data_IF_960823347954
#
_entry.id   IF_960823347954
#
_cell.length_a   1.000
_cell.length_b   1.000
_cell.length_c   1.000
_cell.angle_alpha   90.00
_cell.angle_beta   90.00
_cell.angle_gamma   90.00
#
_symmetry.space_group_name_H-M   'P 1'
#
loop_
_entity.id
_entity.type
_entity.pdbx_description
1 polymer ?
#
# COMPACT_ATOMS: atom_id res chain seq x y z
N UNK A 1 3.28 -31.36 -22.97
CA UNK A 1 4.48 -30.95 -23.10
C UNK A 1 5.12 -29.66 -23.17
N UNK A 2 3.80 -28.94 -24.05
CA UNK A 2 4.08 -27.63 -24.29
C UNK A 2 3.60 -26.73 -23.60
N UNK A 3 3.03 -26.75 -22.31
CA UNK A 3 2.26 -26.08 -21.47
C UNK A 3 4.12 -25.30 -20.52
N UNK A 4 4.79 -26.32 -20.46
CA UNK A 4 6.11 -25.95 -20.01
C UNK A 4 7.09 -25.32 -20.34
N UNK A 5 6.78 -25.41 -22.13
CA UNK A 5 7.90 -24.26 -22.95
C UNK A 5 7.10 -22.74 -23.23
N UNK A 6 6.23 -22.97 -22.86
CA UNK A 6 5.15 -21.38 -22.65
C UNK A 6 5.81 -20.72 -21.80
N UNK A 7 5.61 -21.56 -20.64
CA UNK A 7 5.77 -20.97 -19.16
C UNK A 7 7.67 -20.68 -18.79
N UNK A 8 8.39 -21.00 -19.50
CA UNK A 8 9.52 -20.93 -19.50
C UNK A 8 9.55 -19.53 -20.41
N UNK A 9 9.46 -19.69 -21.37
CA UNK A 9 9.57 -18.33 -22.05
C UNK A 9 8.74 -16.84 -21.47
N UNK A 10 7.86 -16.80 -20.82
CA UNK A 10 7.47 -15.94 -19.78
C UNK A 10 8.51 -15.41 -18.97
N UNK A 11 9.46 -15.65 -18.90
CA UNK A 11 10.37 -15.93 -17.71
C UNK A 11 11.80 -15.18 -18.37
N UNK A 12 11.64 -15.54 -19.42
CA UNK A 12 13.29 -15.00 -20.27
C UNK A 12 12.89 -13.92 -21.08
N UNK A 13 13.82 -13.26 -20.58
CA UNK A 13 13.68 -11.81 -22.01
C UNK A 13 14.30 -12.46 -23.51
N UNK A 14 13.67 -12.04 -24.21
CA UNK A 14 14.31 -11.81 -26.15
C UNK A 14 15.72 -11.72 -25.80
N UNK A 15 16.98 -12.57 -26.42
CA UNK A 15 17.87 -12.49 -26.65
C UNK A 15 18.41 -11.20 -27.32
N UNK A 16 17.50 -10.71 -28.87
CA UNK A 16 17.78 -9.92 -30.02
C UNK A 16 16.42 -8.57 -29.51
N UNK A 17 16.45 -8.49 -28.15
CA UNK A 17 15.67 -7.26 -27.90
C UNK A 17 15.95 -6.16 -28.69
N UNK A 18 15.27 -5.47 -29.94
CA UNK A 18 15.43 -4.45 -30.61
C UNK A 18 15.14 -3.26 -29.64
N UNK A 19 16.16 -2.29 -29.16
CA UNK A 19 16.29 -1.57 -29.07
C UNK A 19 15.17 -0.35 -29.10
N UNK A 20 13.78 0.26 -28.25
CA UNK A 20 12.55 0.88 -28.54
C UNK A 20 13.18 2.03 -27.91
N UNK A 21 12.49 2.80 -28.58
CA UNK A 21 12.29 4.18 -28.07
C UNK A 21 11.37 4.50 -26.51
N UNK A 22 11.98 4.68 -25.35
CA UNK A 22 10.70 5.06 -24.47
C UNK A 22 10.24 6.00 -24.91
N UNK A 23 8.94 6.30 -24.55
CA UNK A 23 7.88 7.39 -24.49
C UNK A 23 7.35 7.53 -23.18
N UNK A 24 6.52 8.81 -22.87
CA UNK A 24 6.40 9.43 -21.92
C UNK A 24 5.33 8.48 -21.18
N UNK A 25 4.52 7.32 -21.85
CA UNK A 25 3.95 6.32 -20.84
C UNK A 25 4.92 5.37 -20.48
N UNK A 26 5.30 5.16 -21.12
CA UNK A 26 5.96 4.13 -20.20
C UNK A 26 7.13 4.51 -18.94
N UNK A 27 7.84 5.98 -19.29
CA UNK A 27 8.27 6.47 -17.60
C UNK A 27 7.01 6.49 -16.77
N UNK A 28 5.13 6.97 -17.14
CA UNK A 28 4.63 7.17 -16.14
C UNK A 28 4.30 5.32 -15.59
N UNK A 29 4.71 4.35 -16.66
CA UNK A 29 4.40 3.21 -16.25
C UNK A 29 5.65 2.25 -14.96
N UNK A 30 6.67 3.09 -15.83
CA UNK A 30 7.95 3.21 -14.72
C UNK A 30 7.57 3.71 -13.31
N UNK A 31 7.35 4.39 -13.16
CA UNK A 31 7.09 5.45 -11.81
C UNK A 31 5.65 4.49 -11.13
N UNK A 32 4.91 4.52 -12.12
CA UNK A 32 3.60 3.74 -11.03
C UNK A 32 4.88 2.44 -10.43
N UNK A 33 5.52 1.39 -11.09
CA UNK A 33 5.98 0.43 -10.90
C UNK A 33 6.67 0.49 -9.96
N UNK A 34 7.85 2.10 -9.49
CA UNK A 34 8.33 2.39 -8.78
C UNK A 34 7.79 2.79 -7.36
N UNK A 35 6.97 2.87 -7.41
CA UNK A 35 6.14 3.51 -6.09
C UNK A 35 5.24 2.43 -5.31
N UNK A 36 4.83 1.40 -6.08
CA UNK A 36 4.14 0.27 -4.99
C UNK A 36 5.01 -0.47 -5.53
N UNK A 37 6.29 -0.78 -6.08
CA UNK A 37 7.21 -2.06 -5.83
C UNK A 37 6.84 -2.82 -6.64
N UNK A 38 5.40 -3.30 -6.34
CA UNK A 38 4.95 -4.46 -7.39
C UNK A 38 3.68 -4.25 -7.59
N UNK A 39 3.44 -4.47 -9.00
CA UNK A 39 1.97 -3.88 -9.87
C UNK A 39 2.20 -5.65 -10.62
N UNK A 40 0.91 -5.53 -10.97
CA UNK A 40 0.70 -6.61 -11.67
C UNK A 40 -0.01 -6.29 -12.95
N UNK A 41 -0.96 -6.79 -14.13
CA UNK A 41 -0.51 -7.11 -15.74
C UNK A 41 -2.29 -5.62 -15.39
N UNK A 42 -3.08 -5.71 -14.24
CA UNK A 42 -4.50 -5.24 -14.31
C UNK A 42 -4.43 -4.03 -13.71
N UNK A 43 -3.25 -3.73 -12.51
CA UNK A 43 -3.14 -2.41 -11.85
C UNK A 43 -2.76 -1.61 -12.95
N UNK A 44 -1.72 -1.82 -14.00
CA UNK A 44 -1.19 -1.10 -14.55
C UNK A 44 -2.08 -0.97 -16.09
N UNK A 45 -3.58 -1.63 -16.34
CA UNK A 45 -4.08 -1.18 -17.26
C UNK A 45 -4.91 -0.51 -16.35
N UNK A 46 -5.54 -0.39 -15.13
CA UNK A 46 -5.99 0.28 -14.92
C UNK A 46 -5.19 1.93 -14.57
N UNK A 47 -4.02 2.19 -14.25
CA UNK A 47 -3.76 3.53 -13.69
C UNK A 47 -3.79 3.92 -15.19
N UNK A 48 -3.45 3.11 -15.83
CA UNK A 48 -3.15 3.50 -17.59
C UNK A 48 -3.74 4.39 -18.51
N UNK A 49 -5.09 3.64 -18.27
CA UNK A 49 -6.81 3.38 -19.02
C UNK A 49 -6.83 3.95 -20.40
N UNK A 50 -5.62 3.03 -20.85
CA UNK A 50 -5.53 3.07 -22.42
C UNK A 50 -5.41 1.87 -22.72
N UNK A 51 -5.80 1.10 -23.76
CA UNK A 51 -6.25 -0.27 -24.39
C UNK A 51 -5.51 -1.16 -23.59
N UNK A 52 -6.07 -2.47 -22.89
CA UNK A 52 -5.00 -3.49 -22.43
C UNK A 52 -4.29 -4.06 -23.56
N UNK A 53 -4.68 -4.43 -24.31
CA UNK A 53 -3.83 -5.42 -24.90
C UNK A 53 -2.64 -4.19 -25.67
N UNK A 54 -2.30 -2.82 -25.99
CA UNK A 54 -1.48 -2.13 -26.31
C UNK A 54 -0.48 -1.95 -25.03
N UNK A 55 -0.86 -1.85 -23.53
CA UNK A 55 -0.28 -2.14 -22.13
C UNK A 55 0.82 -3.21 -22.26
N UNK A 56 -0.36 -4.34 -22.50
CA UNK A 56 0.57 -5.62 -22.01
C UNK A 56 1.30 -5.98 -23.13
N UNK A 57 1.37 -5.54 -24.44
CA UNK A 57 2.48 -5.82 -25.41
C UNK A 57 3.91 -4.94 -25.03
N UNK A 58 3.13 -3.88 -24.39
CA UNK A 58 4.33 -2.28 -24.16
C UNK A 58 5.41 -2.92 -22.89
N UNK A 59 4.04 -3.70 -22.27
CA UNK A 59 4.62 -3.91 -20.85
C UNK A 59 6.26 -5.05 -20.85
N UNK A 60 5.61 -5.96 -21.66
CA UNK A 60 6.77 -6.99 -22.67
C UNK A 60 8.16 -6.54 -23.19
N UNK A 61 8.16 -5.68 -23.95
CA UNK A 61 9.26 -4.64 -24.54
C UNK A 61 9.93 -4.18 -23.55
N UNK A 62 9.52 -3.58 -22.46
CA UNK A 62 9.52 -2.84 -20.92
C UNK A 62 10.62 -3.99 -20.47
N UNK A 63 10.22 -5.21 -20.15
CA UNK A 63 10.53 -6.22 -19.72
C UNK A 63 11.86 -7.20 -20.47
N UNK A 64 11.76 -7.15 -21.89
CA UNK A 64 12.96 -7.87 -22.87
C UNK A 64 14.06 -6.24 -22.41
N UNK A 65 13.94 -5.33 -22.14
CA UNK A 65 14.33 -4.11 -22.21
C UNK A 65 15.48 -4.37 -20.65
N UNK A 66 15.06 -4.54 -19.79
CA UNK A 66 15.27 -5.00 -18.32
C UNK A 66 15.04 -3.15 -17.48
N UNK A 67 13.99 -2.60 -18.21
CA UNK A 67 12.96 -1.51 -17.82
C UNK A 67 12.50 -2.03 -16.29
N UNK A 68 11.84 -3.09 -16.72
CA UNK A 68 10.96 -4.10 -16.37
C UNK A 68 11.59 -4.98 -15.81
N UNK A 69 11.03 -5.66 -14.64
CA UNK A 69 11.73 -6.97 -13.72
C UNK A 69 10.70 -8.09 -13.41
N UNK A 70 10.29 -9.35 -13.74
CA UNK A 70 9.14 -10.27 -13.11
C UNK A 70 10.32 -11.11 -12.16
N UNK A 71 9.33 -10.84 -10.82
CA UNK A 71 10.09 -11.62 -9.61
C UNK A 71 9.51 -13.29 -9.74
N UNK A 72 10.68 -13.96 -9.27
CA UNK A 72 10.56 -15.24 -9.48
C UNK A 72 9.32 -15.85 -8.53
N UNK A 73 9.30 -15.47 -7.83
CA UNK A 73 7.87 -15.83 -6.82
C UNK A 73 6.78 -16.14 -7.65
N UNK A 74 6.24 -15.23 -8.74
CA UNK A 74 5.11 -15.36 -8.97
C UNK A 74 4.70 -16.82 -10.05
N UNK A 75 6.17 -17.91 -10.34
CA UNK A 75 6.41 -18.91 -11.21
C UNK A 75 5.26 -19.84 -10.31
N UNK A 76 5.07 -19.54 -8.86
CA UNK A 76 4.64 -21.09 -8.04
C UNK A 76 3.43 -20.14 -7.25
N UNK A 77 2.80 -18.88 -7.93
CA UNK A 77 2.40 -18.19 -7.38
C UNK A 77 0.83 -17.93 -8.41
N UNK A 78 -0.48 -19.29 -8.07
CA UNK A 78 -1.39 -19.86 -8.69
C UNK A 78 -2.71 -18.87 -8.34
N UNK A 79 -2.64 -18.70 -6.66
CA UNK A 79 -3.77 -19.00 -6.07
C UNK A 79 -4.59 -17.03 -5.72
N UNK A 80 -3.85 -16.18 -6.22
CA UNK A 80 -4.29 -15.20 -5.72
C UNK A 80 -4.10 -13.60 -6.79
N UNK A 81 -3.41 -14.11 -8.20
CA UNK A 81 -4.02 -13.36 -9.30
C UNK A 81 -4.71 -14.13 -10.22
N UNK A 82 -5.46 -13.46 -10.54
CA UNK A 82 -6.36 -13.98 -11.86
C UNK A 82 -5.26 -14.25 -13.13
N UNK A 83 -5.82 -15.61 -13.51
CA UNK A 83 -5.25 -16.16 -14.63
C UNK A 83 -4.92 -15.66 -15.87
N UNK A 84 -3.28 -15.16 -15.82
CA UNK A 84 -2.76 -14.72 -16.87
C UNK A 84 -1.83 -13.11 -16.63
N UNK A 85 -2.29 -12.92 -15.16
CA UNK A 85 -1.72 -11.64 -14.77
C UNK A 85 -0.08 -11.52 -14.51
N UNK A 86 0.32 -10.70 -15.13
CA UNK A 86 2.13 -11.10 -14.63
C UNK A 86 2.54 -10.03 -13.86
N UNK A 87 3.14 -10.34 -12.80
CA UNK A 87 3.55 -9.16 -11.79
C UNK A 87 5.13 -8.70 -12.12
N UNK A 88 5.07 -7.38 -11.83
CA UNK A 88 6.32 -6.62 -11.93
C UNK A 88 7.22 -5.73 -10.82
N UNK A 89 8.32 -5.46 -11.28
CA UNK A 89 8.84 -4.92 -10.55
C UNK A 89 10.11 -4.21 -10.97
N UNK A 90 10.32 -2.86 -10.67
CA UNK A 90 11.44 -2.03 -11.48
C UNK A 90 12.61 -2.75 -11.27
N UNK A 91 12.93 -2.95 -12.94
CA UNK A 91 14.23 -3.55 -13.40
C UNK A 91 15.62 -2.53 -13.36
N UNK A 92 16.80 -3.11 -13.27
CA UNK A 92 18.06 -2.31 -13.07
C UNK A 92 17.79 -1.20 -14.32
N UNK A 93 17.84 -1.09 -15.60
CA UNK A 93 18.33 -0.48 -16.62
C UNK A 93 16.91 0.74 -16.07
N UNK A 94 15.55 0.34 -15.67
CA UNK A 94 14.48 1.10 -15.72
C UNK A 94 14.90 2.10 -14.47
N UNK A 95 15.46 1.21 -13.25
CA UNK A 95 16.06 2.50 -12.11
C UNK A 95 17.00 3.52 -12.26
N UNK A 96 17.87 2.58 -13.25
CA UNK A 96 18.97 4.14 -14.16
C UNK A 96 18.28 5.12 -15.07
N UNK A 97 17.67 4.45 -15.49
CA UNK A 97 16.79 5.57 -16.44
C UNK A 97 16.28 6.39 -15.81
N UNK A 98 15.27 6.22 -14.46
CA UNK A 98 14.48 7.38 -14.21
C UNK A 98 15.48 8.09 -13.12
N UNK A 99 16.65 7.70 -12.35
CA UNK A 99 17.70 8.12 -12.24
C UNK A 99 17.86 9.66 -13.13
N UNK A 100 18.14 9.34 -14.09
CA UNK A 100 19.05 10.22 -14.83
C UNK A 100 17.51 11.07 -15.63
N UNK A 101 16.74 10.88 -15.25
CA UNK A 101 15.62 11.97 -15.47
C UNK A 101 15.02 12.64 -14.14
N UNK A 102 16.07 12.38 -13.01
CA UNK A 102 15.79 13.31 -12.10
C UNK A 102 14.72 12.56 -11.07
N UNK A 103 14.36 11.32 -11.08
CA UNK A 103 13.69 11.13 -10.22
C UNK A 103 14.91 10.02 -8.86
N UNK A 104 14.58 10.75 -7.49
CA UNK A 104 15.43 10.41 -6.53
C UNK A 104 15.24 8.83 -6.11
N UNK A 105 15.91 7.97 -6.79
CA UNK A 105 16.21 6.38 -6.29
C UNK A 105 17.59 6.37 -5.29
N UNK A 106 17.49 5.83 -4.63
CA UNK A 106 18.68 5.68 -3.86
C UNK A 106 19.45 4.40 -4.13
N UNK A 107 20.57 5.32 -5.09
CA UNK A 107 21.55 3.92 -5.81
C UNK A 107 22.09 2.81 -5.15
N UNK A 108 22.33 2.74 -3.45
CA UNK A 108 22.59 1.31 -2.65
C UNK A 108 21.99 0.73 -2.75
N UNK A 109 20.21 1.18 -2.73
CA UNK A 109 19.06 0.12 -2.79
C UNK A 109 19.18 -0.89 -4.22
N UNK A 110 19.97 -1.98 -4.03
CA UNK A 110 19.95 -2.65 -5.41
C UNK A 110 18.38 -3.41 -5.57
N UNK A 111 17.72 -2.85 -5.82
CA UNK A 111 15.73 -3.21 -5.40
C UNK A 111 15.66 -4.35 -6.42
N UNK A 112 16.25 -4.42 -7.74
CA UNK A 112 16.77 -5.37 -8.75
C UNK A 112 16.61 -7.10 -7.80
N UNK A 113 17.84 -6.88 -7.37
CA UNK A 113 18.19 -8.41 -6.93
C UNK A 113 17.32 -8.69 -5.48
N UNK A 114 16.64 -7.81 -4.67
CA UNK A 114 15.49 -7.74 -3.46
C UNK A 114 14.17 -7.94 -4.11
N UNK A 115 13.89 -7.78 -5.52
CA UNK A 115 12.44 -7.59 -5.64
C UNK A 115 12.64 -9.33 -6.54
N UNK A 116 13.82 -9.18 -7.07
CA UNK A 116 13.85 -10.42 -7.77
C UNK A 116 13.88 -11.96 -6.89
N UNK A 117 15.02 -11.80 -5.75
CA UNK A 117 14.11 -12.92 -4.38
C UNK A 117 13.36 -12.64 -3.37
N UNK A 118 12.64 -11.54 -3.62
CA UNK A 118 11.25 -11.82 -3.23
C UNK A 118 10.51 -12.56 -2.82
N UNK A 119 10.20 -13.38 -1.22
CA UNK A 119 9.16 -14.38 -1.57
C UNK A 119 7.99 -14.04 -1.72
N UNK A 120 7.22 -15.33 -2.15
CA UNK A 120 5.66 -15.42 -2.47
C UNK A 120 5.06 -14.41 -1.45
N UNK A 121 4.48 -14.42 0.03
CA UNK A 121 4.48 -14.17 0.98
C UNK A 121 4.50 -12.67 1.07
N UNK A 122 5.83 -11.67 0.64
CA UNK A 122 6.08 -10.74 0.56
C UNK A 122 5.53 -10.38 -1.05
N UNK A 123 5.41 -10.71 -1.95
CA UNK A 123 4.70 -9.91 -3.29
C UNK A 123 3.17 -10.44 -2.70
N UNK A 124 2.96 -11.09 -2.31
CA UNK A 124 1.47 -11.08 -2.00
C UNK A 124 0.58 -9.92 -1.03
N UNK A 125 1.83 -10.03 -0.24
CA UNK A 125 1.19 -8.66 0.81
C UNK A 125 1.21 -7.27 -0.17
N UNK A 126 2.48 -7.27 -0.08
CA UNK A 126 2.55 -5.86 -1.14
C UNK A 126 1.87 -6.16 -2.60
N UNK A 127 1.40 -6.49 -3.12
CA UNK A 127 0.39 -7.13 -4.54
C UNK A 127 -0.94 -5.96 -3.58
N UNK A 128 -1.80 -6.78 -2.27
CA UNK A 128 -2.84 -6.39 -1.65
C UNK A 128 -2.73 -4.99 -1.21
N UNK A 129 -1.30 -4.15 -0.99
CA UNK A 129 -1.45 -3.10 -0.81
C UNK A 129 -1.68 -1.93 -2.07
N UNK A 130 -0.85 -2.61 -2.85
CA UNK A 130 -1.09 -1.95 -4.43
C UNK A 130 -2.52 -2.10 -4.44
N UNK A 131 -3.76 -3.34 -4.68
CA UNK A 131 -4.57 -3.76 -5.16
C UNK A 131 -5.89 -2.03 -4.57
N UNK A 132 -5.37 -1.74 -3.13
CA UNK A 132 -5.63 -1.10 -2.23
C UNK A 132 -5.70 0.00 -2.95
N UNK A 133 -4.57 0.94 -3.09
CA UNK A 133 -4.11 2.27 -3.24
C UNK A 133 -4.14 2.57 -4.99
N UNK A 134 -4.14 1.47 -5.88
CA UNK A 134 -4.48 1.65 -7.45
C UNK A 134 -6.54 1.63 -7.57
N UNK A 135 -7.03 0.72 -6.84
CA UNK A 135 -8.72 1.32 -6.57
C UNK A 135 -8.82 2.47 -5.95
N UNK A 136 -8.42 2.80 -5.35
CA UNK A 136 -8.50 4.42 -4.51
C UNK A 136 -8.12 5.48 -5.56
N UNK A 137 -6.89 4.97 -6.39
CA UNK A 137 -6.69 6.30 -6.99
C UNK A 137 -7.30 6.50 -8.30
N UNK A 138 -8.20 5.25 -8.69
CA UNK A 138 -8.83 5.29 -10.33
C UNK A 138 -10.36 5.75 -9.12
N UNK A 139 -10.69 5.43 -8.16
CA UNK A 139 -11.76 6.21 -7.69
C UNK A 139 -11.61 7.38 -7.69
N UNK A 140 -10.54 8.17 -6.96
CA UNK A 140 -10.58 9.65 -6.88
C UNK A 140 -10.25 10.21 -8.02
N UNK A 141 -10.07 9.41 -9.09
CA UNK A 141 -10.12 10.20 -10.57
C UNK A 141 -11.09 10.11 -10.75
N UNK A 142 -12.24 9.16 -10.97
CA UNK A 142 -13.66 9.55 -11.12
C UNK A 142 -14.55 9.69 -10.14
N UNK A 143 -14.07 10.54 -9.26
CA UNK A 143 -14.78 11.20 -8.14
C UNK A 143 -15.35 12.40 -8.38
N UNK A 144 -17.11 12.40 -8.09
CA UNK A 144 -17.43 13.81 -8.62
C UNK A 144 -16.65 15.00 -7.94
N UNK A 145 -16.59 14.76 -6.83
CA UNK A 145 -16.17 15.79 -5.43
C UNK A 145 -14.19 16.27 -6.30
N UNK A 146 -13.99 15.48 -7.16
CA UNK A 146 -12.59 15.63 -7.92
C UNK A 146 -11.57 15.47 -6.99
N UNK A 147 -11.76 14.44 -5.50
CA UNK A 147 -10.63 14.08 -4.54
C UNK A 147 -9.17 13.17 -5.44
N UNK A 148 -7.87 13.91 -4.82
CA UNK A 148 -6.51 13.30 -5.68
C UNK A 148 -6.45 13.06 -4.19
N UNK A 149 -5.72 11.75 -5.08
CA UNK A 149 -4.88 11.02 -3.83
C UNK A 149 -3.12 11.70 -3.97
N UNK A 150 -3.32 11.60 -2.82
CA UNK A 150 -1.36 12.39 -2.39
C UNK A 150 -0.99 11.37 -2.37
N UNK A 151 0.25 10.83 -2.53
CA UNK A 151 0.83 8.70 -2.78
C UNK A 151 2.39 9.64 -1.66
N UNK A 152 2.08 8.12 -0.62
CA UNK A 152 3.32 8.46 0.11
C UNK A 152 4.59 9.30 -0.10
N UNK A 153 5.03 9.18 -1.30
CA UNK A 153 6.21 10.67 -2.06
C UNK A 153 5.46 11.50 -2.04
N UNK A 154 4.70 12.39 -2.16
CA UNK A 154 4.27 13.27 -2.24
C UNK A 154 3.71 13.98 -0.67
N UNK A 155 3.54 13.20 -0.06
CA UNK A 155 3.01 13.22 1.62
C UNK A 155 4.45 13.28 2.41
N UNK A 156 5.36 12.40 2.14
CA UNK A 156 6.78 12.61 2.76
C UNK A 156 7.56 13.94 2.37
N UNK A 157 7.06 14.11 0.60
CA UNK A 157 8.08 15.14 0.61
C UNK A 157 7.82 16.75 1.18
N UNK A 158 6.54 16.65 1.77
CA UNK A 158 6.07 17.96 2.53
C UNK A 158 6.07 17.34 4.27
N UNK A 159 6.42 16.85 4.50
CA UNK A 159 6.66 16.08 6.28
C UNK A 159 7.72 16.98 6.25
N UNK A 160 7.61 17.24 7.70
CA UNK A 160 8.89 17.76 9.03
C UNK A 160 9.87 17.07 8.57
N UNK A 161 11.12 17.91 8.55
CA UNK A 161 12.36 17.69 8.03
C UNK A 161 13.05 16.19 8.81
N UNK A 162 12.72 15.96 10.41
CA UNK A 162 13.27 14.81 10.78
C UNK A 162 12.81 13.54 10.25
N UNK A 163 11.41 13.77 9.60
CA UNK A 163 10.63 12.24 9.17
C UNK A 163 11.10 11.97 7.88
N UNK A 164 11.88 13.13 7.06
CA UNK A 164 12.28 13.12 5.50
C UNK A 164 14.00 12.37 5.72
N UNK A 165 14.25 12.52 6.45
CA UNK A 165 15.53 12.52 6.59
C UNK A 165 15.85 10.96 7.53
N UNK A 166 14.65 10.79 8.38
CA UNK A 166 14.47 9.32 9.06
C UNK A 166 15.09 7.65 7.49
N UNK A 167 15.49 7.37 8.42
CA UNK A 167 15.47 5.76 6.99
C UNK A 167 14.21 4.76 7.46
N UNK A 168 13.48 5.12 8.37
CA UNK A 168 12.09 4.38 8.45
C UNK A 168 10.97 5.63 8.63
N UNK A 169 10.82 6.67 7.51
CA UNK A 169 10.21 7.61 7.86
C UNK A 169 8.26 7.43 8.22
N UNK A 170 7.76 6.28 7.58
CA UNK A 170 6.73 5.81 8.22
C UNK A 170 6.40 5.00 9.56
N UNK A 171 8.02 4.64 10.53
CA UNK A 171 7.80 4.23 11.66
C UNK A 171 7.05 4.79 12.76
N UNK A 172 5.80 4.56 13.39
CA UNK A 172 5.24 4.89 14.40
C UNK A 172 5.30 4.06 15.67
N UNK A 173 6.09 5.18 16.63
CA UNK A 173 6.63 4.95 17.86
C UNK A 173 5.87 5.65 19.06
N UNK A 174 5.37 4.55 19.73
CA UNK A 174 4.91 5.46 21.20
C UNK A 174 5.60 4.76 22.35
N UNK A 175 5.61 5.51 23.55
CA UNK A 175 6.02 4.94 24.54
C UNK A 175 5.00 4.32 25.59
N UNK A 176 5.24 3.06 25.97
CA UNK A 176 3.77 3.13 26.81
C UNK A 176 4.46 2.07 28.40
N UNK A 177 3.90 1.98 29.20
CA UNK A 177 4.29 1.04 30.57
C UNK A 177 4.08 -0.88 29.90
N UNK A 178 5.03 -1.12 29.97
CA UNK A 178 5.15 -2.35 29.96
C UNK A 178 4.49 -3.61 31.08
N UNK A 179 4.39 -4.88 31.24
CA UNK A 179 4.20 -5.45 32.11
C UNK A 179 4.64 -5.16 33.56
N UNK A 180 6.08 -4.63 33.83
CA UNK A 180 6.57 -4.40 34.88
C UNK A 180 6.27 -3.01 35.21
N UNK A 181 5.64 -2.17 34.70
CA UNK A 181 5.35 -0.67 35.10
C UNK A 181 6.72 -0.06 34.96
N UNK A 182 7.32 -0.39 34.08
CA UNK A 182 8.30 0.53 33.28
C UNK A 182 8.39 0.85 31.64
N UNK A 183 8.54 2.41 31.92
CA UNK A 183 8.57 2.79 30.25
C UNK A 183 8.93 1.86 29.25
N UNK A 184 8.29 1.82 28.28
CA UNK A 184 8.80 1.09 27.02
C UNK A 184 8.43 1.53 25.77
N UNK A 185 9.01 1.60 24.76
CA UNK A 185 8.88 2.34 23.45
C UNK A 185 8.69 1.23 22.61
N UNK A 186 7.55 1.39 21.97
CA UNK A 186 7.05 0.31 21.11
C UNK A 186 6.91 0.80 19.21
N UNK A 187 6.62 0.08 18.84
CA UNK A 187 7.23 0.47 17.28
C UNK A 187 6.05 -0.12 16.47
N UNK A 188 5.04 0.05 15.27
CA UNK A 188 4.65 -0.36 14.22
C UNK A 188 5.00 0.44 12.91
N UNK A 189 5.03 -0.56 11.91
CA UNK A 189 5.66 0.26 10.27
C UNK A 189 3.88 0.04 10.30
N UNK A 190 3.07 1.42 9.54
CA UNK A 190 2.28 0.88 8.57
C UNK A 190 2.65 0.06 7.25
N UNK A 191 1.89 -0.19 6.33
CA UNK A 191 2.09 -1.34 5.25
C UNK A 191 1.93 0.11 4.46
N UNK A 192 1.82 1.29 4.43
CA UNK A 192 1.02 2.35 3.44
C UNK A 192 1.13 3.64 4.21
N UNK A 193 2.04 4.88 3.88
CA UNK A 193 0.52 6.39 3.94
C UNK A 193 0.58 6.75 3.07
N UNK A 194 -0.71 7.64 2.68
CA UNK A 194 -1.05 8.49 1.45
C UNK A 194 -2.09 9.93 2.19
N UNK A 195 -2.43 10.32 1.95
CA UNK A 195 -3.85 11.15 2.13
C UNK A 195 -4.86 11.43 1.06
N UNK A 196 -5.81 12.15 1.49
CA UNK A 196 -6.99 12.58 0.25
C UNK A 196 -7.11 13.70 0.31
N UNK A 197 -7.05 14.32 -0.57
CA UNK A 197 -7.35 16.23 -1.14
C UNK A 197 -8.68 15.90 -1.37
N UNK A 198 -9.74 16.84 -0.52
CA UNK A 198 -11.07 17.21 -1.16
C UNK A 198 -11.09 18.44 -1.76
N UNK A 199 -10.78 19.37 -2.58
CA UNK A 199 -10.22 20.15 -3.05
C UNK A 199 -11.90 21.07 -2.78
N UNK A 200 -13.27 20.97 -2.73
CA UNK A 200 -14.00 21.54 -1.85
C UNK A 200 -14.34 21.73 -0.76
N UNK A 201 -13.77 21.18 0.13
CA UNK A 201 -13.81 21.20 1.77
C UNK A 201 -12.98 22.28 2.30
N UNK A 202 -13.21 22.80 3.18
CA UNK A 202 -12.44 24.35 3.82
C UNK A 202 -10.91 23.87 4.07
N UNK A 203 -10.02 24.30 3.84
CA UNK A 203 -8.32 24.62 3.65
C UNK A 203 -7.87 24.03 5.17
N UNK A 204 -8.00 23.79 6.07
CA UNK A 204 -8.17 23.25 7.44
C UNK A 204 -8.79 21.93 7.42
N UNK A 205 -8.96 21.30 6.60
CA UNK A 205 -10.18 20.09 6.68
C UNK A 205 -9.89 19.88 5.18
N UNK A 206 -9.15 20.05 4.62
CA UNK A 206 -9.25 19.37 2.95
C UNK A 206 -8.37 18.72 3.08
N UNK A 207 -7.15 18.18 3.87
CA UNK A 207 -6.21 17.10 3.47
C UNK A 207 -6.80 15.91 4.61
N UNK A 208 -7.20 14.58 4.22
CA UNK A 208 -6.99 13.60 5.15
C UNK A 208 -6.18 12.50 5.54
N UNK A 209 -5.00 12.69 6.39
CA UNK A 209 -4.23 11.59 6.03
C UNK A 209 -4.49 10.04 7.21
N UNK A 210 -4.09 9.46 6.04
CA UNK A 210 -4.46 8.25 6.18
C UNK A 210 -3.04 7.17 6.82
N UNK A 211 -2.81 6.29 7.53
CA UNK A 211 -1.98 5.33 7.43
C UNK A 211 -2.74 4.25 6.84
N UNK A 212 -2.32 3.11 6.59
CA UNK A 212 -2.69 1.88 5.68
C UNK A 212 -2.01 0.55 6.35
N UNK A 213 -3.01 -0.13 6.65
CA UNK A 213 -2.84 -1.81 6.90
C UNK A 213 -3.54 -2.82 6.29
N UNK A 214 -2.70 -3.57 5.62
CA UNK A 214 -3.41 -4.72 4.62
C UNK A 214 -3.21 -6.11 5.32
N UNK A 215 -4.37 -6.22 6.58
CA UNK A 215 -4.13 -7.49 7.38
C UNK A 215 -4.64 -8.65 6.42
N UNK A 216 -3.96 -9.83 6.43
CA UNK A 216 -3.92 -11.13 5.76
C UNK A 216 -4.46 -11.88 6.83
N UNK A 217 -4.78 -11.68 7.76
CA UNK A 217 -5.11 -12.98 8.26
C UNK A 217 -4.45 -13.65 9.23
N UNK A 218 -3.03 -13.29 8.64
CA UNK A 218 -1.95 -14.17 9.18
C UNK A 218 -1.34 -13.60 10.56
N UNK A 219 -1.41 -12.60 11.58
CA UNK A 219 -1.60 -12.45 12.87
C UNK A 219 -2.70 -12.59 13.28
N UNK A 220 -2.64 -12.89 15.01
CA UNK A 220 -3.68 -13.43 15.76
C UNK A 220 -4.04 -12.25 16.55
N UNK A 221 -5.43 -11.89 16.61
CA UNK A 221 -6.12 -11.38 16.80
C UNK A 221 -5.51 -10.44 18.75
N UNK A 222 -5.37 -11.48 19.37
CA UNK A 222 -5.31 -11.69 20.49
C UNK A 222 -4.34 -12.71 21.09
N UNK A 223 -2.86 -12.43 21.22
CA UNK A 223 -2.15 -13.43 22.17
C UNK A 223 -2.17 -13.12 23.22
N UNK A 224 -1.52 -14.58 24.30
CA UNK A 224 -1.39 -14.08 25.78
C UNK A 224 -0.15 -12.81 25.88
N UNK A 225 -0.17 -12.20 27.25
CA UNK A 225 0.27 -11.16 27.70
C UNK A 225 1.78 -10.78 26.75
N UNK A 226 2.76 -11.88 26.94
CA UNK A 226 4.27 -12.25 26.52
C UNK A 226 4.33 -11.67 25.05
N UNK A 227 3.38 -11.75 23.65
CA UNK A 227 3.76 -11.40 22.44
C UNK A 227 3.38 -10.04 21.75
N UNK A 228 4.12 -9.15 21.23
CA UNK A 228 3.86 -8.10 20.87
C UNK A 228 3.73 -8.00 19.24
N UNK A 229 3.33 -9.40 18.91
CA UNK A 229 2.68 -9.83 17.83
C UNK A 229 1.26 -10.31 17.56
N UNK A 230 0.08 -8.86 17.88
CA UNK A 230 -1.18 -9.28 17.98
C UNK A 230 -1.59 -7.75 17.09
N UNK A 231 -3.11 -8.30 16.47
CA UNK A 231 -3.57 -6.75 16.30
C UNK A 231 -3.81 -6.06 17.47
N UNK A 232 -4.43 -6.41 18.55
CA UNK A 232 -4.35 -5.72 19.93
C UNK A 232 -3.30 -5.10 20.11
N UNK A 233 -1.75 -5.52 20.29
CA UNK A 233 -1.00 -4.59 20.22
C UNK A 233 -0.71 -3.76 19.51
N UNK A 234 -0.59 -4.11 17.82
CA UNK A 234 -0.56 -3.27 16.93
C UNK A 234 -1.95 -1.40 17.41
N UNK A 235 -3.18 -1.94 17.38
CA UNK A 235 -4.09 -0.80 17.72
C UNK A 235 -3.27 -0.16 18.99
N UNK A 236 -3.14 -0.74 19.87
CA UNK A 236 -2.48 0.03 20.88
C UNK A 236 -1.36 1.21 20.73
N UNK A 237 -0.50 0.33 19.98
CA UNK A 237 0.47 0.94 20.02
C UNK A 237 -0.06 2.58 18.87
N UNK A 238 -0.92 2.46 17.77
CA UNK A 238 -1.40 3.49 17.19
C UNK A 238 -2.48 4.71 18.02
N UNK A 239 -3.45 4.16 18.93
CA UNK A 239 -3.98 4.48 20.00
C UNK A 239 -3.21 5.67 20.48
N UNK A 240 -1.96 5.18 21.44
CA UNK A 240 -0.95 6.20 22.37
C UNK A 240 -0.52 6.75 21.47
N UNK A 241 0.23 6.51 20.29
CA UNK A 241 0.57 7.33 19.71
C UNK A 241 -0.03 8.20 19.19
N UNK A 242 -1.20 8.37 18.67
CA UNK A 242 -2.27 9.13 18.20
C UNK A 242 -2.51 10.50 18.98
N UNK A 243 -2.83 9.51 20.77
CA UNK A 243 -3.25 10.38 22.03
C UNK A 243 -2.18 11.28 22.35
N UNK A 244 -0.43 10.71 22.14
CA UNK A 244 0.18 11.72 22.41
C UNK A 244 0.67 12.47 20.36
N UNK A 245 -0.39 12.63 19.82
CA UNK A 245 -0.39 13.75 18.70
C UNK A 245 1.44 13.56 17.58
N UNK A 246 1.62 12.04 17.78
CA UNK A 246 2.42 11.27 17.13
C UNK A 246 2.50 12.13 15.32
N UNK A 247 0.82 12.05 15.09
CA UNK A 247 0.66 12.49 13.60
C UNK A 247 0.97 13.67 13.35
N UNK A 248 0.74 14.97 14.39
CA UNK A 248 1.53 16.03 14.27
C UNK A 248 2.74 16.82 13.72
N UNK A 249 3.80 15.25 14.71
CA UNK A 249 5.39 15.67 14.94
C UNK A 249 5.75 14.82 13.30
N UNK A 250 4.71 13.89 12.87
CA UNK A 250 5.47 13.17 11.85
C UNK A 250 4.85 13.85 10.50
N UNK A 251 4.08 13.86 10.70
CA UNK A 251 3.06 14.35 9.00
C UNK A 251 3.38 15.83 9.09
N UNK A 252 3.11 16.71 10.17
CA UNK A 252 2.41 17.86 9.90
C UNK A 252 1.06 18.29 10.04
N UNK A 253 0.31 17.10 9.94
CA UNK A 253 -1.05 16.87 9.76
C UNK A 253 -2.17 16.67 11.12
N UNK A 254 -3.13 17.58 11.24
CA UNK A 254 -3.98 17.81 12.31
C UNK A 254 -4.81 16.68 12.58
N UNK A 255 -5.02 16.01 11.29
CA UNK A 255 -5.90 14.61 11.33
C UNK A 255 -5.47 13.62 10.76
N UNK A 256 -5.65 12.42 10.97
CA UNK A 256 -5.11 11.26 10.65
C UNK A 256 -5.94 9.82 11.29
N UNK A 257 -6.07 9.11 10.22
CA UNK A 257 -6.68 8.05 10.40
C UNK A 257 -5.98 6.75 10.12
N UNK A 258 -6.26 5.51 10.79
CA UNK A 258 -5.65 4.17 10.14
C UNK A 258 -6.99 3.23 9.58
N UNK A 259 -6.72 3.44 8.60
CA UNK A 259 -7.33 2.48 7.64
C UNK A 259 -7.22 0.63 7.87
N UNK A 260 -7.40 -0.22 8.01
CA UNK A 260 -7.33 -1.47 8.30
C UNK A 260 -8.59 -2.35 7.44
N UNK A 261 -7.71 -3.22 6.11
CA UNK A 261 -8.79 -3.31 5.41
C UNK A 261 -8.28 -5.23 5.75
N UNK A 262 -8.90 -6.47 6.24
CA UNK A 262 -8.81 -7.39 6.83
C UNK A 262 -9.68 -8.47 5.30
N UNK A 263 -9.50 -9.59 5.86
CA UNK A 263 -10.11 -10.45 5.01
C UNK A 263 -11.79 -11.54 5.48
N UNK A 264 -12.14 -10.51 6.96
CA UNK A 264 -13.58 -10.74 6.98
C UNK A 264 -13.85 -10.17 7.58
N UNK A 265 -15.22 -9.80 7.46
CA UNK A 265 -16.35 -9.43 8.54
C UNK A 265 -16.60 -9.56 9.94
N UNK A 266 -16.44 -11.22 10.21
CA UNK A 266 -15.94 -10.83 11.59
C UNK A 266 -14.64 -10.96 12.38
N UNK A 267 -13.89 -10.63 11.28
CA UNK A 267 -12.34 -10.49 11.71
C UNK A 267 -12.62 -8.41 12.36
N UNK A 268 -13.22 -7.68 11.54
CA UNK A 268 -13.42 -6.54 11.71
C UNK A 268 -14.32 -6.55 13.16
N UNK A 269 -15.19 -7.25 13.25
CA UNK A 269 -16.09 -7.57 14.43
C UNK A 269 -14.79 -7.48 15.69
N UNK A 270 -14.12 -8.44 15.50
CA UNK A 270 -12.92 -9.01 16.64
C UNK A 270 -12.03 -7.52 16.69
N UNK A 271 -11.62 -6.89 15.52
CA UNK A 271 -11.11 -5.16 16.35
C UNK A 271 -11.51 -4.61 16.29
N UNK A 272 -12.81 -4.78 16.33
CA UNK A 272 -13.65 -3.23 17.43
C UNK A 272 -13.68 -3.78 18.61
N UNK A 273 -14.00 -4.88 18.41
CA UNK A 273 -13.61 -5.41 20.15
C UNK A 273 -12.38 -5.56 21.37
N UNK A 274 -11.70 -5.09 20.56
CA UNK A 274 -9.87 -4.88 20.87
C UNK A 274 -9.89 -3.33 20.80
N UNK A 275 -10.60 -2.70 20.07
CA UNK A 275 -10.84 -0.82 19.89
C UNK A 275 -11.51 -0.66 21.52
N UNK A 276 -12.84 -1.22 21.70
CA UNK A 276 -13.55 -1.09 22.76
C UNK A 276 -12.99 -1.41 24.16
N UNK A 277 -12.28 -2.83 23.86
CA UNK A 277 -11.30 -2.97 25.45
C UNK A 277 -10.16 -1.91 25.61
N UNK A 278 -9.46 -1.72 24.73
CA UNK A 278 -8.47 -0.36 24.53
C UNK A 278 -8.88 1.07 25.22
N UNK A 279 -10.19 1.41 24.76
CA UNK A 279 -10.67 2.58 25.32
C UNK A 279 -11.85 2.44 26.29
N UNK A 280 -11.84 1.50 27.07
CA UNK A 280 -13.14 1.09 28.22
C UNK A 280 -14.44 1.41 27.96
N UNK A 281 -14.57 0.98 26.45
CA UNK A 281 -15.95 0.76 26.02
C UNK A 281 -16.23 2.05 24.53
N UNK A 282 -15.53 3.33 24.84
CA UNK A 282 -15.67 4.59 24.04
C UNK A 282 -15.41 4.42 22.98
N UNK A 283 -14.66 3.87 22.33
CA UNK A 283 -14.31 3.28 20.75
C UNK A 283 -13.21 4.74 20.27
N UNK A 284 -13.25 4.55 19.24
CA UNK A 284 -12.24 5.81 18.73
C UNK A 284 -12.55 5.69 17.22
N UNK A 285 -12.82 7.21 16.67
CA UNK A 285 -12.99 7.43 15.43
C UNK A 285 -11.52 7.60 14.16
N UNK A 286 -10.24 7.41 15.09
CA UNK A 286 -8.80 7.68 14.79
C UNK A 286 -8.56 6.04 13.77
N UNK A 287 -9.57 4.91 14.25
CA UNK A 287 -9.81 3.54 12.94
C UNK A 287 -10.48 3.49 12.40
N UNK A 288 -10.47 3.10 11.19
CA UNK A 288 -11.38 2.50 10.19
C UNK A 288 -11.13 1.31 9.74
N UNK A 289 -12.37 0.34 9.76
CA UNK A 289 -12.36 -1.03 9.22
C UNK A 289 -13.04 -1.28 7.83
N UNK A 290 -12.42 -2.01 6.97
CA UNK A 290 -13.64 -2.58 5.67
C UNK A 290 -12.68 -4.17 5.33
N UNK A 291 -13.66 -5.08 5.30
CA UNK A 291 -13.32 -6.38 4.63
C UNK A 291 -13.05 -6.50 3.06
N UNK A 292 -12.36 -7.30 2.38
CA UNK A 292 -11.85 -7.80 1.05
C UNK A 292 -13.72 -7.70 0.49
N UNK A 293 -14.43 -8.42 1.16
CA UNK A 293 -16.10 -8.76 0.52
C UNK A 293 -16.91 -7.88 0.25
N UNK A 294 -17.26 -6.71 1.55
CA UNK A 294 -17.32 -5.23 1.07
C UNK A 294 -16.78 -4.45 0.62
N UNK A 295 -15.35 -4.57 0.11
CA UNK A 295 -14.82 -4.07 -0.78
C UNK A 295 -15.54 -4.36 -2.21
N UNK A 296 -15.20 -5.52 -2.40
CA UNK A 296 -15.50 -6.40 -3.62
C UNK A 296 -17.42 -5.99 -3.91
N UNK A 297 -18.21 -6.29 -3.45
CA UNK A 297 -19.30 -5.47 -2.92
C UNK A 297 -19.51 -3.97 -3.39
N UNK A 298 -18.66 -3.25 -3.31
CA UNK A 298 -18.45 -2.08 -3.98
C UNK A 298 -17.53 -1.81 -5.11
N UNK A 299 -17.62 -3.01 -5.93
CA UNK A 299 -16.92 -2.70 -6.95
C UNK A 299 -15.54 -2.48 -7.50
N UNK A 300 -14.65 -3.11 -6.08
CA UNK A 300 -13.35 -2.91 -5.52
C UNK A 300 -12.95 -1.28 -5.17
N UNK A 301 -14.33 -0.59 -4.79
CA UNK A 301 -13.82 1.50 -5.04
C UNK A 301 -14.05 1.30 -3.43
N UNK A 302 -12.76 1.47 -3.25
CA UNK A 302 -12.64 2.24 -1.68
C UNK A 302 -13.34 3.23 -1.35
N UNK A 303 -13.72 4.47 -1.76
CA UNK A 303 -15.02 5.35 -1.85
C UNK A 303 -16.14 5.29 -1.51
N UNK A 304 -16.67 3.78 -2.31
CA UNK A 304 -18.32 3.22 -2.60
C UNK A 304 -18.27 2.67 -1.22
N UNK A 305 -17.45 1.90 -0.72
CA UNK A 305 -17.35 0.72 0.30
C UNK A 305 -17.42 1.15 1.78
N UNK A 306 -18.50 0.43 2.25
CA UNK A 306 -18.94 0.48 3.96
C UNK A 306 -17.36 0.76 4.76
N UNK A 307 -16.82 1.52 5.29
CA UNK A 307 -16.24 1.61 6.26
C UNK A 307 -17.01 1.67 7.75
N UNK A 308 -16.30 0.94 8.91
CA UNK A 308 -16.87 1.14 10.37
C UNK A 308 -15.76 1.77 11.05
N UNK A 309 -16.07 2.65 12.05
CA UNK A 309 -15.08 3.45 12.86
C UNK A 309 -14.72 2.68 13.72
N UNK A 310 -13.99 2.97 14.75
CA UNK A 310 -13.54 2.11 15.83
C UNK A 310 -14.87 2.51 17.12
N UNK A 311 -16.00 3.07 16.62
CA UNK A 311 -17.31 3.33 17.31
C UNK A 311 -18.41 2.33 17.09
N UNK A 312 -18.23 1.69 16.21
CA UNK A 312 -18.75 0.66 15.50
C UNK A 312 -19.68 1.34 14.35
N UNK A 313 -19.59 3.03 13.78
CA UNK A 313 -20.42 3.93 13.27
C UNK A 313 -20.03 3.25 11.66
N UNK A 314 -21.16 3.42 10.93
CA UNK A 314 -20.89 3.43 9.25
C UNK A 314 -20.43 4.30 8.94
N UNK A 315 -19.22 4.80 8.25
CA UNK A 315 -18.45 5.79 8.02
C UNK A 315 -17.80 5.78 6.55
N UNK A 316 -17.92 6.93 5.95
CA UNK A 316 -16.83 6.59 4.69
C UNK A 316 -15.48 6.78 4.70
N UNK A 317 -14.48 6.46 3.67
CA UNK A 317 -13.41 6.62 4.07
C UNK A 317 -12.82 7.88 4.01
N UNK A 318 -13.50 8.94 3.10
CA UNK A 318 -13.70 10.17 2.94
C UNK A 318 -14.87 10.38 4.35
N UNK A 319 -14.67 10.46 5.36
CA UNK A 319 -15.96 11.02 6.56
C UNK A 319 -16.47 11.89 5.74
N UNK A 320 -18.14 12.71 6.30
CA UNK A 320 -18.59 14.08 5.77
C UNK A 320 -17.69 14.83 7.00
#
# INVERSE_FOLDING_TARGET
>A
MEITATRARRFQRAEDAAERRITERDVHILNHVRRHRFLNTEHLVALDGGNAANIKARLRVLYDQGLLDRPEAQRHYSRHTTPGAMVYALGRAGARFLREHGEEIDPTLDLTEKNRRAGSVFVSHTLGVADFLVNLEVACRHSADRLQLISQHQLLAVAPEKTRRSREPLRWQTTMMNENAKPQTYSVVPDAAFAILSPSAPRDKNVNVMLFENDTGSIPIQRSVQSHRSIRHKLNVYLQGWQAKRHVQQFASPALQIAFVTNSPIRVEHMLDQVRDLTGGAGSRVFLFTDRETLAAAGDDPLKAKWINGKGEITALCGE
#
